data_IF_109543487434
#
_entry.id   IF_109543487434
#
_cell.length_a   1.000
_cell.length_b   1.000
_cell.length_c   1.000
_cell.angle_alpha   90.00
_cell.angle_beta   90.00
_cell.angle_gamma   90.00
#
_symmetry.space_group_name_H-M   'P 1'
#
loop_
_entity.id
_entity.type
_entity.pdbx_description
1 polymer ?
#
# COMPACT_ATOMS: atom_id res chain seq x y z
N UNK A 1 43.72 -41.82 -18.36
CA UNK A 1 43.17 -41.51 -19.14
C UNK A 1 42.63 -40.52 -19.76
N UNK A 2 43.72 -39.75 -20.35
CA UNK A 2 44.29 -38.45 -21.06
C UNK A 2 42.62 -37.90 -21.78
N UNK A 3 42.33 -36.75 -21.45
CA UNK A 3 41.44 -35.95 -22.65
C UNK A 3 41.74 -34.39 -21.93
N UNK A 4 42.58 -34.02 -22.70
CA UNK A 4 43.49 -32.62 -23.01
C UNK A 4 42.19 -32.00 -24.11
N UNK A 5 41.31 -31.02 -23.42
CA UNK A 5 40.07 -30.13 -24.45
C UNK A 5 40.61 -28.72 -24.28
N UNK A 6 40.48 -27.93 -25.69
CA UNK A 6 41.72 -26.84 -25.97
C UNK A 6 41.15 -25.51 -25.38
N UNK A 7 42.36 -24.90 -25.20
CA UNK A 7 41.86 -23.55 -25.19
C UNK A 7 41.02 -22.90 -26.52
N UNK A 8 39.89 -21.62 -25.84
CA UNK A 8 39.19 -21.56 -27.26
C UNK A 8 39.15 -19.87 -26.65
N UNK A 9 39.89 -19.03 -27.00
CA UNK A 9 40.28 -17.40 -27.49
C UNK A 9 39.11 -16.72 -28.16
N UNK A 10 38.52 -15.92 -26.69
CA UNK A 10 37.18 -14.79 -27.48
C UNK A 10 38.25 -13.71 -26.71
N UNK A 11 38.35 -13.08 -28.02
CA UNK A 11 38.86 -11.54 -27.95
C UNK A 11 37.72 -10.58 -27.36
N UNK A 12 37.70 -9.57 -26.57
CA UNK A 12 37.19 -8.70 -26.15
C UNK A 12 36.75 -7.46 -27.33
N UNK A 13 35.59 -6.99 -27.54
CA UNK A 13 35.65 -5.77 -28.35
C UNK A 13 35.96 -5.07 -27.44
N UNK A 14 36.91 -4.00 -27.89
CA UNK A 14 37.14 -2.55 -27.28
C UNK A 14 35.46 -1.05 -27.59
N UNK A 15 35.17 -0.71 -26.29
CA UNK A 15 34.04 0.61 -26.89
C UNK A 15 34.85 1.85 -27.49
N UNK A 16 34.43 2.19 -28.76
CA UNK A 16 34.73 3.07 -29.31
C UNK A 16 34.16 3.94 -29.20
N UNK A 17 34.52 5.53 -28.45
CA UNK A 17 33.54 7.27 -27.98
C UNK A 17 33.14 7.49 -29.73
N UNK A 18 31.94 8.01 -29.54
CA UNK A 18 32.11 9.01 -30.50
C UNK A 18 31.05 10.06 -29.92
N UNK A 19 31.25 11.11 -29.84
CA UNK A 19 30.50 12.03 -29.32
C UNK A 19 29.45 12.46 -30.56
N UNK A 20 28.51 12.80 -30.71
CA UNK A 20 27.84 13.36 -31.24
C UNK A 20 26.57 13.90 -30.72
N UNK A 21 27.17 15.45 -30.76
CA UNK A 21 25.52 16.82 -30.18
C UNK A 21 24.95 16.44 -31.28
N UNK A 22 23.41 16.20 -31.62
CA UNK A 22 22.25 16.43 -32.18
C UNK A 22 21.21 17.19 -31.55
N UNK A 23 20.92 18.48 -31.74
CA UNK A 23 19.62 19.33 -31.84
C UNK A 23 18.46 18.66 -32.46
N UNK A 24 17.71 18.61 -31.52
CA UNK A 24 16.25 19.34 -32.67
C UNK A 24 15.63 20.28 -32.98
N UNK A 25 15.12 20.71 -33.56
CA UNK A 25 14.56 21.58 -33.87
C UNK A 25 12.74 21.29 -33.59
N UNK A 26 12.24 22.37 -33.16
CA UNK A 26 11.16 22.68 -33.44
C UNK A 26 9.63 21.35 -33.98
N UNK A 27 8.88 21.30 -32.99
CA UNK A 27 7.68 20.70 -33.30
C UNK A 27 6.62 21.79 -32.85
N UNK A 28 5.84 21.67 -33.86
CA UNK A 28 4.51 22.74 -34.07
C UNK A 28 3.47 22.28 -32.26
N UNK A 29 3.13 23.26 -32.05
CA UNK A 29 1.99 22.79 -30.90
C UNK A 29 0.63 22.14 -31.83
N UNK A 30 0.02 20.90 -30.51
CA UNK A 30 -1.00 20.24 -30.87
C UNK A 30 -2.08 20.76 -30.00
N UNK A 31 -3.32 21.48 -30.01
CA UNK A 31 -4.29 21.67 -29.21
C UNK A 31 -4.81 20.69 -28.06
N UNK A 32 -4.95 21.09 -26.84
CA UNK A 32 -5.53 20.18 -26.22
C UNK A 32 -7.02 20.71 -26.48
N UNK A 33 -7.96 19.80 -26.19
CA UNK A 33 -9.44 19.98 -26.43
C UNK A 33 -9.99 19.92 -24.93
N UNK A 34 -10.69 20.78 -24.32
CA UNK A 34 -11.27 20.39 -23.37
C UNK A 34 -12.45 19.76 -23.46
N UNK A 35 -12.29 18.77 -22.03
CA UNK A 35 -13.79 17.76 -22.15
C UNK A 35 -14.62 18.83 -20.88
N UNK A 36 -15.06 19.54 -21.45
CA UNK A 36 -16.49 20.12 -20.34
C UNK A 36 -17.60 18.91 -19.90
N UNK A 37 -17.69 19.44 -19.12
CA UNK A 37 -19.35 17.89 -18.08
C UNK A 37 -20.40 18.17 -18.54
N UNK A 38 -20.95 17.51 -18.01
CA UNK A 38 -22.29 17.61 -17.80
C UNK A 38 -23.89 16.96 -19.29
N UNK A 39 -24.46 15.82 -18.59
CA UNK A 39 -25.70 15.81 -19.18
C UNK A 39 -26.56 15.21 -17.87
N UNK A 40 -26.94 15.95 -16.50
CA UNK A 40 -28.38 15.47 -16.39
C UNK A 40 -29.59 15.53 -16.82
N UNK A 41 -30.41 14.55 -17.19
CA UNK A 41 -32.05 13.98 -17.14
C UNK A 41 -32.24 12.72 -16.75
N UNK A 42 -33.25 13.17 -15.65
CA UNK A 42 -34.50 12.73 -15.42
C UNK A 42 -35.02 10.88 -15.16
N UNK A 43 -35.43 10.16 -13.77
CA UNK A 43 -36.19 9.73 -13.90
C UNK A 43 -36.41 9.08 -12.60
N UNK A 44 -37.08 9.42 -11.29
CA UNK A 44 -38.49 9.64 -10.61
C UNK A 44 -38.89 8.40 -10.99
N UNK A 45 -38.65 7.81 -9.56
CA UNK A 45 -39.73 6.44 -9.13
C UNK A 45 -40.08 6.90 -7.28
N UNK A 46 -40.97 6.87 -7.23
CA UNK A 46 -41.66 7.43 -5.97
C UNK A 46 -42.13 6.28 -5.09
N UNK A 47 -41.53 5.65 -3.82
CA UNK A 47 -42.50 5.17 -3.08
C UNK A 47 -42.17 5.84 -1.44
N UNK A 48 -43.61 6.24 -0.99
CA UNK A 48 -44.15 6.61 0.58
C UNK A 48 -44.52 5.76 1.29
N UNK A 49 -44.42 6.09 2.12
CA UNK A 49 -44.58 5.35 3.58
C UNK A 49 -43.62 5.03 4.62
N UNK A 50 -43.90 4.86 6.06
CA UNK A 50 -44.37 5.40 6.83
C UNK A 50 -43.84 6.26 7.98
N UNK A 51 -44.89 6.45 8.87
CA UNK A 51 -44.47 7.83 10.16
C UNK A 51 -44.42 6.74 11.46
N UNK A 52 -44.49 7.05 12.38
CA UNK A 52 -44.69 6.96 13.72
C UNK A 52 -43.73 5.87 14.48
N UNK A 53 -43.39 5.91 15.02
CA UNK A 53 -43.37 5.19 16.99
C UNK A 53 -43.21 4.04 17.32
N UNK A 54 -42.60 3.33 18.15
CA UNK A 54 -42.53 3.01 19.19
C UNK A 54 -41.15 3.03 20.24
N UNK A 55 -41.50 3.51 21.76
CA UNK A 55 -40.69 3.04 22.78
C UNK A 55 -40.82 1.53 22.66
N UNK A 56 -39.54 1.64 23.74
CA UNK A 56 -39.30 0.10 24.52
C UNK A 56 -37.75 -0.12 24.78
N UNK A 57 -37.57 0.12 26.35
CA UNK A 57 -36.03 -1.18 26.87
C UNK A 57 -35.90 -2.24 26.09
N UNK A 58 -35.27 -2.87 25.84
CA UNK A 58 -34.68 -4.16 26.42
C UNK A 58 -33.32 -3.93 26.52
N UNK A 59 -33.01 -3.80 28.11
CA UNK A 59 -31.60 -4.84 28.69
C UNK A 59 -31.95 -6.09 28.73
N UNK A 60 -30.70 -6.70 27.74
CA UNK A 60 -30.65 -8.22 28.27
C UNK A 60 -28.90 -8.43 28.22
N UNK A 61 -28.43 -9.19 29.39
CA UNK A 61 -27.33 -9.78 29.92
C UNK A 61 -26.95 -10.72 28.96
N UNK A 62 -25.28 -10.42 28.72
CA UNK A 62 -24.16 -10.76 28.06
C UNK A 62 -23.97 -12.14 29.20
N UNK A 63 -24.59 -13.73 29.15
CA UNK A 63 -24.49 -14.94 30.27
C UNK A 63 -22.57 -15.07 30.28
N UNK A 64 -21.74 -14.85 31.31
CA UNK A 64 -20.61 -16.09 31.42
C UNK A 64 -20.77 -17.50 31.51
N UNK A 65 -19.61 -17.87 30.80
CA UNK A 65 -20.15 -19.39 30.59
C UNK A 65 -18.52 -20.15 31.04
N UNK A 66 -18.31 -19.97 32.52
CA UNK A 66 -17.60 -21.00 33.23
C UNK A 66 -17.82 -22.15 32.46
N UNK A 67 -16.84 -23.39 32.39
CA UNK A 67 -16.58 -24.36 32.59
C UNK A 67 -15.22 -24.78 32.58
N UNK A 68 -15.16 -26.25 32.96
CA UNK A 68 -14.79 -27.14 34.60
C UNK A 68 -13.69 -27.45 33.81
N UNK A 69 -12.36 -27.59 35.39
CA UNK A 69 -12.03 -28.51 35.87
C UNK A 69 -11.06 -29.81 35.15
N UNK A 70 -9.74 -29.41 35.56
CA UNK A 70 -9.29 -30.90 36.03
C UNK A 70 -8.07 -30.68 37.10
N UNK A 71 -8.26 -31.39 38.09
CA UNK A 71 -7.31 -30.96 38.97
C UNK A 71 -5.51 -31.11 39.19
N UNK A 72 -4.46 -30.68 39.99
CA UNK A 72 -4.07 -31.15 40.72
C UNK A 72 -2.66 -30.50 41.56
N UNK A 73 -2.62 -30.88 43.17
CA UNK A 73 -1.31 -30.61 44.16
C UNK A 73 -1.33 -29.02 44.30
N UNK A 74 -2.34 -29.42 45.68
CA UNK A 74 -1.56 -28.77 46.91
C UNK A 74 0.09 -28.51 47.09
N UNK A 75 0.63 -27.63 46.96
CA UNK A 75 1.60 -27.10 48.25
C UNK A 75 1.33 -26.22 48.95
N UNK A 76 1.33 -26.23 49.85
CA UNK A 76 1.50 -24.82 51.29
C UNK A 76 2.97 -24.24 51.58
N UNK A 77 3.15 -23.29 51.99
CA UNK A 77 4.50 -22.93 52.33
C UNK A 77 4.79 -21.12 51.96
N UNK A 78 4.18 -20.64 52.90
CA UNK A 78 4.96 -18.84 52.94
C UNK A 78 6.24 -19.47 53.69
N UNK A 79 6.71 -18.55 53.39
CA UNK A 79 7.91 -17.72 53.99
C UNK A 79 8.42 -16.50 53.40
N UNK A 80 8.41 -15.55 54.35
CA UNK A 80 8.74 -14.30 54.63
C UNK A 80 10.67 -14.34 54.59
N UNK A 81 11.19 -13.35 53.49
CA UNK A 81 12.83 -13.30 53.76
C UNK A 81 13.07 -12.40 53.60
N UNK A 82 13.65 -11.24 54.42
CA UNK A 82 14.44 -10.13 54.05
C UNK A 82 15.09 -9.57 52.58
N UNK A 83 15.47 -8.63 52.38
CA UNK A 83 16.63 -7.20 52.32
C UNK A 83 17.87 -7.75 51.74
N UNK A 84 17.81 -6.64 50.99
CA UNK A 84 19.21 -6.21 50.53
C UNK A 84 20.63 -6.61 50.17
N UNK A 85 21.02 -5.95 48.71
CA UNK A 85 22.59 -5.88 47.87
C UNK A 85 22.41 -6.23 46.69
N UNK A 86 22.81 -4.74 46.07
CA UNK A 86 23.80 -4.13 45.75
C UNK A 86 24.60 -5.82 44.83
N UNK A 87 24.60 -5.00 43.28
CA UNK A 87 25.83 -5.81 42.77
C UNK A 87 25.74 -5.36 41.32
N UNK A 88 26.84 -4.42 40.82
CA UNK A 88 27.06 -4.06 39.62
C UNK A 88 27.71 -5.51 38.69
N UNK A 89 26.63 -5.18 37.32
CA UNK A 89 26.96 -6.13 36.51
C UNK A 89 26.84 -5.77 34.97
N UNK A 90 28.67 -5.65 34.77
CA UNK A 90 29.59 -4.82 33.64
C UNK A 90 29.02 -5.42 32.69
N UNK A 91 28.28 -4.58 31.71
CA UNK A 91 28.63 -4.58 29.99
C UNK A 91 28.67 -5.35 29.57
N UNK A 92 29.09 -6.32 29.43
CA UNK A 92 29.72 -6.88 28.42
C UNK A 92 29.25 -6.70 26.79
N UNK A 93 30.03 -6.48 25.64
CA UNK A 93 29.40 -6.05 24.51
C UNK A 93 29.01 -7.35 23.74
N UNK A 94 27.92 -7.10 23.03
CA UNK A 94 27.33 -8.61 22.24
C UNK A 94 28.43 -8.20 20.68
N UNK A 95 29.10 -9.51 21.09
CA UNK A 95 29.47 -9.68 19.24
C UNK A 95 28.47 -10.14 18.78
N UNK A 96 28.34 -9.65 17.48
CA UNK A 96 27.49 -10.25 16.30
C UNK A 96 28.38 -10.29 15.16
N UNK A 97 28.75 -11.87 15.37
CA UNK A 97 29.54 -12.71 14.60
C UNK A 97 28.65 -12.54 13.04
N UNK A 98 28.78 -12.27 11.85
CA UNK A 98 28.29 -12.46 10.92
C UNK A 98 29.00 -13.33 9.53
N UNK A 99 28.87 -14.27 10.52
CA UNK A 99 28.70 -15.72 9.55
C UNK A 99 27.89 -16.88 9.18
N UNK A 100 26.86 -15.93 8.47
CA UNK A 100 25.67 -16.77 7.79
C UNK A 100 26.49 -17.04 6.54
N UNK A 101 26.85 -18.70 6.62
CA UNK A 101 27.25 -19.37 5.57
C UNK A 101 26.13 -20.22 5.25
N UNK A 102 25.57 -20.24 4.69
CA UNK A 102 24.02 -21.13 4.25
C UNK A 102 23.82 -20.67 2.93
N UNK A 103 24.51 -22.40 2.09
CA UNK A 103 24.17 -23.15 0.88
C UNK A 103 23.55 -22.70 -0.17
N UNK A 104 24.08 -22.24 -1.03
CA UNK A 104 23.79 -22.63 -2.58
C UNK A 104 23.75 -23.81 -3.04
N UNK A 105 22.09 -24.39 -2.90
CA UNK A 105 21.76 -24.86 -3.36
C UNK A 105 21.04 -24.54 -4.91
N UNK A 106 21.79 -25.54 -6.07
CA UNK A 106 21.05 -25.34 -7.06
C UNK A 106 20.21 -25.86 -7.13
N UNK A 107 18.87 -24.84 -7.88
CA UNK A 107 17.88 -24.98 -8.31
C UNK A 107 17.79 -26.12 -9.31
N UNK A 108 18.15 -27.35 -9.51
CA UNK A 108 18.00 -28.25 -10.33
C UNK A 108 16.41 -27.97 -10.80
N UNK A 109 16.51 -27.42 -12.66
CA UNK A 109 15.07 -26.94 -13.60
C UNK A 109 14.32 -28.45 -13.74
N UNK A 110 13.66 -29.41 -12.98
CA UNK A 110 13.49 -30.14 -13.74
C UNK A 110 12.09 -29.72 -14.77
N UNK A 111 12.64 -29.74 -15.70
CA UNK A 111 11.84 -29.64 -17.31
C UNK A 111 11.43 -30.65 -17.22
N UNK A 112 10.03 -30.76 -16.79
CA UNK A 112 8.62 -31.92 -17.39
C UNK A 112 8.35 -31.63 -18.33
N UNK A 113 8.91 -32.33 -19.30
CA UNK A 113 8.18 -32.44 -20.94
C UNK A 113 6.79 -32.79 -21.06
N UNK A 114 5.77 -32.14 -20.80
CA UNK A 114 4.07 -32.64 -21.03
C UNK A 114 4.23 -32.89 -22.94
N UNK A 115 3.74 -34.06 -23.18
CA UNK A 115 3.73 -33.88 -24.19
C UNK A 115 2.00 -33.68 -24.71
N UNK A 116 1.91 -32.80 -25.37
CA UNK A 116 0.57 -32.73 -25.76
C UNK A 116 -0.24 -33.54 -26.88
N UNK A 117 -0.71 -34.83 -26.03
CA UNK A 117 -1.86 -35.64 -26.28
C UNK A 117 -3.05 -35.12 -26.01
N UNK A 118 -3.66 -34.24 -27.32
CA UNK A 118 -4.98 -33.95 -27.38
C UNK A 118 -5.86 -35.39 -27.74
N UNK A 119 -6.07 -35.92 -26.79
CA UNK A 119 -7.04 -36.92 -27.16
C UNK A 119 -8.36 -36.64 -27.08
N UNK A 120 -8.33 -36.66 -28.59
CA UNK A 120 -9.83 -36.77 -29.27
C UNK A 120 -10.66 -37.50 -28.44
N UNK A 121 -11.98 -36.71 -27.61
CA UNK A 121 -12.83 -37.88 -27.09
C UNK A 121 -13.82 -38.45 -28.35
N UNK A 122 -13.37 -39.51 -28.74
CA UNK A 122 -13.88 -40.77 -29.79
C UNK A 122 -15.32 -40.80 -28.47
N UNK A 123 -16.13 -39.81 -29.31
CA UNK A 123 -17.69 -40.24 -28.73
C UNK A 123 -17.69 -41.64 -29.61
N UNK A 124 -18.17 -42.93 -28.23
CA UNK A 124 -18.82 -43.85 -28.84
C UNK A 124 -19.99 -43.68 -29.94
N UNK A 125 -19.44 -44.60 -31.93
CA UNK A 125 -20.69 -44.04 -32.43
C UNK A 125 -21.64 -45.25 -31.79
N UNK A 126 -23.38 -44.46 -32.09
CA UNK A 126 -23.89 -44.83 -31.60
C UNK A 126 -24.46 -45.60 -32.87
N UNK A 127 -24.27 -47.47 -32.52
CA UNK A 127 -24.90 -48.35 -33.28
C UNK A 127 -26.30 -48.04 -33.24
N UNK A 128 -26.71 -47.61 -34.44
CA UNK A 128 -27.65 -47.66 -34.90
C UNK A 128 -27.79 -48.93 -34.99
N UNK A 129 -29.18 -49.62 -34.65
CA UNK A 129 -29.89 -50.73 -34.52
C UNK A 129 -30.16 -51.44 -36.47
N UNK A 130 -29.30 -51.07 -37.11
CA UNK A 130 -29.25 -51.82 -38.39
C UNK A 130 -30.22 -53.05 -37.95
N UNK A 131 -30.66 -53.44 -39.15
CA UNK A 131 -31.98 -54.87 -39.22
C UNK A 131 -31.00 -55.88 -38.95
N UNK A 132 -31.20 -56.60 -37.87
CA UNK A 132 -30.42 -57.78 -37.69
C UNK A 132 -30.97 -58.93 -38.97
N UNK A 133 -29.82 -59.09 -39.73
CA UNK A 133 -30.34 -60.62 -41.11
C UNK A 133 -30.78 -61.95 -40.24
N UNK A 134 -32.40 -61.46 -40.91
CA UNK A 134 -32.76 -62.97 -40.68
C UNK A 134 -32.26 -64.12 -41.41
N UNK A 135 -31.69 -64.96 -40.39
CA UNK A 135 -30.65 -66.40 -41.13
C UNK A 135 -32.12 -66.79 -41.11
N UNK A 136 -33.11 -66.63 -42.09
CA UNK A 136 -33.58 -67.83 -42.07
C UNK A 136 -33.11 -68.81 -43.47
N UNK A 137 -32.11 -69.42 -42.92
CA UNK A 137 -31.68 -70.47 -43.31
C UNK A 137 -32.91 -71.70 -43.15
N UNK A 138 -33.66 -71.43 -43.99
CA UNK A 138 -34.67 -73.23 -44.58
C UNK A 138 -33.92 -73.76 -45.13
N UNK A 139 -32.68 -74.81 -44.47
CA UNK A 139 -32.20 -75.51 -44.71
C UNK A 139 -33.54 -76.77 -45.13
N UNK A 140 -33.68 -76.95 -46.82
CA UNK A 140 -34.25 -77.69 -47.41
C UNK A 140 -33.77 -78.93 -47.66
N UNK A 141 -34.04 -79.36 -46.22
CA UNK A 141 -33.03 -81.18 -46.85
C UNK A 141 -34.14 -81.78 -47.78
N UNK A 142 -33.72 -81.92 -48.94
CA UNK A 142 -34.30 -82.82 -49.89
C UNK A 142 -34.65 -84.43 -49.26
N UNK A 143 -35.63 -84.50 -49.36
CA UNK A 143 -35.82 -85.87 -48.83
C UNK A 143 -36.18 -86.67 -50.10
N UNK A 144 -34.79 -87.02 -50.44
CA UNK A 144 -34.92 -88.55 -51.92
C UNK A 144 -35.30 -89.72 -51.06
N UNK A 145 -36.64 -89.97 -51.46
CA UNK A 145 -37.09 -91.51 -51.19
C UNK A 145 -36.53 -92.31 -51.87
N UNK A 146 -35.74 -93.66 -50.67
CA UNK A 146 -35.33 -94.55 -51.36
C UNK A 146 -36.53 -95.62 -51.99
N UNK A 147 -36.39 -95.77 -53.30
CA UNK A 147 -37.11 -96.63 -53.87
C UNK A 147 -37.23 -98.71 -52.99
N UNK A 148 -39.01 -98.69 -52.96
CA UNK A 148 -39.33 -99.83 -52.30
C UNK A 148 -38.71 -101.14 -53.01
N UNK A 149 -37.89 -101.86 -51.90
CA UNK A 149 -37.52 -103.43 -52.04
C UNK A 149 -38.53 -103.86 -51.03
N UNK A 150 -39.44 -104.71 -52.04
CA UNK A 150 -40.03 -105.85 -51.60
C UNK A 150 -39.21 -106.89 -50.91
N UNK A 151 -39.58 -106.83 -49.76
CA UNK A 151 -38.87 -108.07 -48.84
C UNK A 151 -39.52 -109.23 -48.65
N UNK A 152 -39.62 -109.91 -48.62
CA UNK A 152 -40.54 -111.36 -48.77
C UNK A 152 -41.18 -111.51 -47.10
N UNK A 153 -42.58 -112.12 -46.67
CA UNK A 153 -43.16 -111.94 -45.58
C UNK A 153 -43.01 -113.41 -45.09
N UNK A 154 -42.21 -113.17 -44.08
CA UNK A 154 -42.29 -114.47 -42.57
C UNK A 154 -43.45 -113.42 -41.94
N UNK A 155 -44.38 -114.66 -41.73
CA UNK A 155 -45.37 -114.66 -40.70
C UNK A 155 -45.10 -114.67 -39.54
N UNK A 156 -44.66 -114.18 -38.38
CA UNK A 156 -44.81 -113.90 -37.03
C UNK A 156 -45.83 -113.31 -36.67
N UNK A 157 -46.51 -114.35 -35.50
CA UNK A 157 -47.96 -114.06 -35.05
C UNK A 157 -48.00 -112.92 -34.40
N UNK A 158 -49.40 -111.55 -35.42
CA UNK A 158 -49.34 -110.77 -34.85
C UNK A 158 -49.23 -110.01 -33.85
N UNK A 159 -49.88 -110.57 -33.10
CA UNK A 159 -50.25 -110.40 -31.55
C UNK A 159 -48.82 -110.07 -30.75
N UNK A 160 -47.17 -110.91 -31.37
CA UNK A 160 -46.62 -110.28 -30.17
C UNK A 160 -45.51 -109.31 -30.91
N UNK A 161 -46.03 -109.26 -32.28
CA UNK A 161 -45.10 -107.60 -33.21
C UNK A 161 -46.07 -106.65 -32.33
N UNK A 162 -47.26 -106.98 -31.78
CA UNK A 162 -47.84 -105.61 -31.52
C UNK A 162 -47.63 -105.19 -29.39
N UNK A 163 -47.22 -106.45 -29.24
CA UNK A 163 -46.68 -106.07 -27.96
C UNK A 163 -45.16 -105.23 -28.01
N UNK A 164 -44.47 -105.81 -28.75
CA UNK A 164 -43.18 -105.56 -28.75
C UNK A 164 -43.31 -104.06 -29.19
N UNK A 165 -43.81 -103.38 -30.54
CA UNK A 165 -44.42 -102.59 -30.63
C UNK A 165 -44.28 -101.14 -29.39
N UNK A 166 -45.82 -101.88 -28.86
CA UNK A 166 -46.37 -101.28 -27.52
C UNK A 166 -45.35 -100.96 -26.52
N UNK A 167 -44.39 -101.98 -26.22
CA UNK A 167 -43.24 -101.82 -25.44
C UNK A 167 -42.16 -100.97 -25.73
N UNK A 168 -41.55 -100.91 -26.91
CA UNK A 168 -40.85 -100.00 -27.52
C UNK A 168 -41.44 -98.70 -27.56
N UNK A 169 -42.38 -98.11 -27.92
CA UNK A 169 -43.44 -96.99 -27.88
C UNK A 169 -43.07 -96.32 -26.25
N UNK A 170 -43.56 -97.70 -25.15
CA UNK A 170 -43.40 -97.20 -24.24
C UNK A 170 -41.66 -96.58 -23.65
N UNK A 171 -41.05 -97.57 -24.10
CA UNK A 171 -39.80 -97.03 -23.87
C UNK A 171 -39.56 -95.76 -24.18
N UNK A 172 -39.69 -95.55 -25.62
CA UNK A 172 -39.57 -94.28 -26.08
C UNK A 172 -40.42 -93.01 -25.58
N UNK A 173 -41.37 -93.41 -25.22
CA UNK A 173 -41.94 -92.52 -24.10
C UNK A 173 -41.54 -92.43 -22.97
N UNK A 174 -40.87 -93.05 -21.90
CA UNK A 174 -39.97 -92.71 -21.20
C UNK A 174 -38.95 -92.00 -20.98
N UNK A 175 -38.00 -92.39 -22.62
CA UNK A 175 -37.05 -91.59 -22.96
C UNK A 175 -36.89 -90.44 -22.80
N UNK A 176 -38.09 -89.94 -23.85
CA UNK A 176 -38.32 -88.94 -24.26
C UNK A 176 -38.97 -88.27 -23.01
N UNK A 177 -39.64 -88.25 -21.81
CA UNK A 177 -39.77 -87.74 -20.97
C UNK A 177 -38.43 -87.35 -19.92
N UNK A 178 -37.54 -88.25 -19.91
CA UNK A 178 -36.35 -88.23 -19.56
C UNK A 178 -35.47 -87.13 -19.71
N UNK A 179 -35.52 -87.00 -21.35
CA UNK A 179 -35.11 -86.12 -22.16
C UNK A 179 -35.46 -84.40 -21.70
N UNK A 180 -36.87 -84.53 -21.99
CA UNK A 180 -37.23 -83.02 -21.79
C UNK A 180 -37.23 -82.57 -20.63
N UNK A 181 -37.36 -83.59 -19.17
CA UNK A 181 -37.30 -83.50 -17.73
C UNK A 181 -35.80 -82.96 -17.98
N UNK A 182 -34.74 -83.62 -18.30
CA UNK A 182 -33.56 -83.00 -18.13
C UNK A 182 -32.95 -81.41 -18.57
N UNK A 183 -33.33 -81.11 -19.89
CA UNK A 183 -33.50 -79.94 -21.02
C UNK A 183 -34.38 -78.94 -20.11
N UNK A 184 -35.46 -79.37 -19.46
CA UNK A 184 -35.83 -78.30 -18.37
C UNK A 184 -35.28 -77.82 -16.99
N UNK A 185 -34.54 -78.85 -16.28
CA UNK A 185 -33.33 -78.76 -15.58
C UNK A 185 -32.44 -77.89 -15.95
N UNK A 186 -31.75 -78.38 -17.35
CA UNK A 186 -31.09 -77.69 -17.90
C UNK A 186 -30.75 -76.05 -18.43
N UNK A 187 -32.38 -75.58 -18.90
CA UNK A 187 -32.87 -74.47 -18.79
C UNK A 187 -32.70 -73.71 -17.23
N UNK A 188 -33.37 -74.08 -16.65
CA UNK A 188 -33.60 -73.62 -15.22
C UNK A 188 -31.90 -73.37 -14.56
N UNK A 189 -30.72 -74.14 -14.65
CA UNK A 189 -29.63 -74.30 -14.62
C UNK A 189 -29.28 -72.85 -15.18
N UNK A 190 -29.33 -72.32 -16.72
CA UNK A 190 -28.77 -71.58 -17.26
C UNK A 190 -29.50 -70.19 -17.03
N UNK A 191 -30.64 -69.90 -16.64
CA UNK A 191 -31.35 -69.20 -16.12
C UNK A 191 -30.89 -68.53 -14.82
N UNK A 192 -30.65 -69.47 -13.98
CA UNK A 192 -30.16 -69.32 -12.44
C UNK A 192 -28.97 -68.29 -12.80
N UNK A 193 -27.84 -68.90 -13.75
CA UNK A 193 -26.75 -68.50 -14.12
C UNK A 193 -26.72 -67.28 -14.51
N UNK A 194 -27.40 -66.78 -15.76
CA UNK A 194 -27.87 -65.65 -16.32
C UNK A 194 -27.98 -64.84 -15.19
N UNK A 195 -29.28 -65.10 -14.34
CA UNK A 195 -29.87 -64.33 -13.71
C UNK A 195 -28.50 -63.49 -12.42
N UNK A 196 -27.34 -64.67 -11.99
CA UNK A 196 -26.26 -64.32 -11.32
C UNK A 196 -25.17 -63.46 -12.08
N UNK A 197 -25.35 -63.87 -13.58
CA UNK A 197 -24.24 -62.77 -14.47
C UNK A 197 -24.88 -61.35 -14.46
N UNK A 198 -26.08 -60.91 -14.63
CA UNK A 198 -27.01 -60.36 -14.25
C UNK A 198 -26.72 -59.37 -13.48
N UNK A 199 -26.71 -60.03 -12.27
CA UNK A 199 -26.44 -59.12 -10.72
C UNK A 199 -25.48 -59.14 -10.77
N UNK A 200 -24.44 -59.67 -10.94
CA UNK A 200 -22.73 -59.19 -10.62
C UNK A 200 -22.34 -58.02 -12.10
N UNK A 201 -23.23 -58.01 -12.90
CA UNK A 201 -22.67 -57.15 -13.98
C UNK A 201 -23.66 -55.49 -13.38
N UNK A 202 -24.52 -55.67 -12.92
CA UNK A 202 -24.74 -54.56 -12.42
C UNK A 202 -24.15 -54.24 -10.99
N UNK A 203 -23.55 -54.69 -10.09
CA UNK A 203 -22.70 -54.59 -9.17
C UNK A 203 -21.47 -53.75 -9.41
N UNK A 204 -20.84 -54.46 -10.57
CA UNK A 204 -19.54 -53.90 -11.13
C UNK A 204 -20.14 -52.97 -11.65
N UNK A 205 -21.05 -51.97 -12.00
CA UNK A 205 -21.71 -50.99 -13.03
C UNK A 205 -21.72 -50.13 -12.20
N UNK A 206 -22.28 -50.55 -10.58
CA UNK A 206 -22.88 -49.53 -9.87
C UNK A 206 -20.89 -49.02 -8.99
N UNK A 207 -19.97 -50.24 -8.93
CA UNK A 207 -19.00 -49.99 -8.31
C UNK A 207 -18.09 -48.78 -10.03
N UNK A 208 -18.20 -49.14 -10.89
CA UNK A 208 -17.67 -47.92 -11.56
C UNK A 208 -17.90 -47.08 -11.47
N UNK A 209 -19.63 -46.39 -11.29
CA UNK A 209 -19.53 -45.09 -11.16
C UNK A 209 -19.47 -44.44 -9.84
N UNK A 210 -19.45 -45.52 -8.96
CA UNK A 210 -18.53 -44.93 -7.55
C UNK A 210 -17.19 -44.62 -7.73
N UNK A 211 -16.10 -45.70 -8.61
CA UNK A 211 -14.76 -45.13 -8.78
C UNK A 211 -14.73 -43.17 -9.79
N UNK A 212 -15.93 -42.70 -10.96
CA UNK A 212 -15.80 -41.92 -11.64
C UNK A 212 -16.64 -41.10 -10.66
N UNK A 213 -16.99 -41.00 -10.03
CA UNK A 213 -17.55 -40.21 -8.61
C UNK A 213 -16.64 -39.97 -8.10
N UNK A 214 -15.67 -40.18 -7.82
CA UNK A 214 -14.25 -40.46 -6.30
C UNK A 214 -13.23 -39.93 -7.22
N UNK A 215 -13.45 -39.90 -8.83
CA UNK A 215 -11.52 -39.18 -9.64
C UNK A 215 -12.48 -37.88 -10.07
N UNK A 216 -13.97 -38.10 -10.32
CA UNK A 216 -14.19 -36.45 -10.32
C UNK A 216 -13.91 -35.58 -9.10
N UNK A 217 -14.23 -36.00 -8.02
CA UNK A 217 -13.82 -35.53 -6.69
C UNK A 217 -12.80 -35.17 -6.16
N UNK A 218 -11.97 -35.63 -6.84
CA UNK A 218 -10.08 -35.87 -6.83
C UNK A 218 -9.97 -34.25 -7.97
N UNK A 219 -10.91 -34.85 -8.45
CA UNK A 219 -9.96 -33.53 -10.09
C UNK A 219 -10.57 -32.27 -9.38
N UNK A 220 -12.16 -32.20 -8.75
CA UNK A 220 -12.55 -30.95 -8.27
C UNK A 220 -11.51 -30.31 -6.83
N UNK A 221 -10.92 -31.06 -6.43
CA UNK A 221 -10.33 -30.92 -5.08
C UNK A 221 -8.85 -30.56 -5.59
N UNK A 222 -7.97 -30.55 -6.41
CA UNK A 222 -6.71 -30.81 -7.25
C UNK A 222 -7.30 -29.19 -8.19
N UNK A 223 -8.46 -28.83 -8.86
CA UNK A 223 -8.66 -27.64 -9.61
C UNK A 223 -8.71 -26.69 -8.67
N UNK A 224 -9.51 -26.81 -7.39
CA UNK A 224 -9.34 -25.92 -6.30
C UNK A 224 -7.87 -25.68 -5.59
N UNK A 225 -7.00 -26.84 -5.29
CA UNK A 225 -5.89 -26.39 -5.05
C UNK A 225 -5.15 -25.52 -5.83
N UNK A 226 -5.10 -26.21 -7.17
CA UNK A 226 -4.45 -24.86 -8.25
C UNK A 226 -4.70 -23.60 -8.08
N UNK A 227 -5.76 -23.62 -8.26
CA UNK A 227 -6.90 -22.06 -8.11
C UNK A 227 -6.38 -21.22 -6.74
N UNK A 228 -6.39 -21.67 -5.87
CA UNK A 228 -5.39 -21.10 -4.50
C UNK A 228 -4.27 -20.88 -4.32
N UNK A 229 -3.61 -21.33 -5.56
CA UNK A 229 -1.90 -21.45 -5.56
C UNK A 229 -1.44 -20.54 -6.80
N UNK A 230 -2.31 -20.36 -7.65
CA UNK A 230 -2.50 -18.94 -8.23
C UNK A 230 -2.86 -17.60 -7.47
N UNK A 231 -3.90 -17.53 -6.86
CA UNK A 231 -4.54 -16.29 -5.90
C UNK A 231 -3.40 -15.90 -5.00
N UNK A 232 -2.84 -17.11 -4.15
CA UNK A 232 -1.34 -17.20 -3.23
C UNK A 232 -0.35 -16.21 -4.19
N UNK A 233 0.19 -16.94 -5.25
CA UNK A 233 1.46 -16.03 -6.21
C UNK A 233 0.63 -15.10 -6.34
N UNK A 234 0.04 -14.59 -7.23
CA UNK A 234 -0.71 -12.93 -7.02
C UNK A 234 -0.12 -12.47 -5.88
N UNK A 235 -1.17 -12.37 -4.95
CA UNK A 235 -0.67 -11.80 -3.36
C UNK A 235 0.89 -11.71 -3.01
N UNK A 236 1.12 -12.79 -3.41
CA UNK A 236 3.37 -12.50 -3.53
C UNK A 236 3.75 -11.76 -4.17
N UNK A 237 2.71 -11.16 -5.76
CA UNK A 237 3.67 -10.43 -6.48
C UNK A 237 3.10 -9.33 -6.43
N UNK A 238 2.26 -8.81 -5.44
CA UNK A 238 1.47 -7.45 -5.08
C UNK A 238 2.42 -7.07 -3.54
N UNK A 239 2.74 -7.95 -3.02
CA UNK A 239 3.67 -7.51 -1.46
C UNK A 239 4.67 -7.57 -1.92
N UNK A 240 5.10 -7.96 -2.81
CA UNK A 240 6.27 -8.04 -3.66
C UNK A 240 6.82 -6.13 -4.44
N UNK A 241 6.14 -6.02 -5.00
CA UNK A 241 5.72 -4.58 -5.25
C UNK A 241 5.92 -3.81 -4.33
N UNK A 242 4.65 -3.72 -3.69
CA UNK A 242 4.49 -2.88 -2.25
C UNK A 242 6.08 -2.86 -1.70
N UNK A 243 6.30 -4.06 -1.15
CA UNK A 243 8.07 -4.31 -1.08
C UNK A 243 8.75 -3.20 -1.79
N UNK A 244 8.98 -3.34 -2.91
CA UNK A 244 10.36 -2.52 -3.38
C UNK A 244 9.44 -0.97 -3.79
N UNK A 245 8.30 -0.73 -3.88
CA UNK A 245 7.87 0.76 -3.92
C UNK A 245 8.49 1.68 -1.92
N UNK A 246 8.21 0.77 -1.14
CA UNK A 246 8.09 1.39 0.08
C UNK A 246 10.21 1.13 0.00
N UNK A 247 11.01 0.75 -0.03
CA UNK A 247 12.41 0.39 -0.45
C UNK A 247 12.34 1.83 -0.84
N UNK A 248 12.12 2.23 -2.11
CA UNK A 248 12.30 3.36 -3.18
C UNK A 248 12.15 4.95 -2.34
N UNK A 249 10.72 4.11 -2.24
CA UNK A 249 10.38 6.03 -1.06
C UNK A 249 11.35 6.40 -0.23
N UNK A 250 11.63 4.90 0.77
CA UNK A 250 12.79 4.86 1.99
C UNK A 250 14.27 5.58 1.47
N UNK A 251 14.51 5.11 0.45
CA UNK A 251 15.70 5.57 -0.34
C UNK A 251 15.86 7.26 -0.95
N UNK A 252 14.86 7.43 -1.53
CA UNK A 252 14.20 9.26 -1.60
C UNK A 252 14.55 10.17 -0.46
N UNK A 253 13.81 9.56 0.42
CA UNK A 253 13.84 10.50 2.04
C UNK A 253 15.03 10.14 2.61
N UNK A 254 15.88 8.98 2.63
CA UNK A 254 17.77 8.88 3.18
C UNK A 254 17.79 9.73 2.25
N UNK A 255 18.01 9.76 0.94
CA UNK A 255 18.24 11.33 -0.32
C UNK A 255 18.19 12.44 0.22
N UNK A 256 17.28 12.62 0.59
CA UNK A 256 16.34 13.90 1.02
C UNK A 256 17.19 14.50 2.23
N UNK A 257 17.05 13.64 3.42
CA UNK A 257 17.87 13.36 4.64
C UNK A 257 19.00 13.95 4.75
N UNK A 258 20.12 13.19 3.31
CA UNK A 258 21.54 13.62 3.61
C UNK A 258 21.88 15.14 2.94
N UNK A 259 21.37 15.39 1.68
CA UNK A 259 20.82 16.41 1.28
C UNK A 259 20.98 17.79 2.39
N UNK A 260 19.43 17.67 3.18
CA UNK A 260 19.26 18.48 4.76
C UNK A 260 20.81 18.70 5.38
N UNK A 261 21.17 17.56 5.86
CA UNK A 261 22.05 17.50 6.77
C UNK A 261 23.45 17.90 6.02
N UNK A 262 23.39 17.86 4.95
CA UNK A 262 24.80 18.91 3.95
C UNK A 262 24.18 20.64 3.82
N UNK A 263 23.18 20.43 3.67
CA UNK A 263 22.57 22.02 4.08
C UNK A 263 22.95 22.56 5.32
N UNK A 264 23.00 21.64 6.53
CA UNK A 264 23.10 22.86 7.73
C UNK A 264 24.17 22.67 7.94
N UNK A 265 25.27 21.67 7.66
CA UNK A 265 26.71 21.53 7.73
C UNK A 265 27.01 23.18 6.75
N UNK A 266 26.62 23.64 5.69
CA UNK A 266 26.85 24.46 4.76
C UNK A 266 26.59 25.89 5.45
N UNK A 267 25.31 25.75 6.11
CA UNK A 267 24.82 27.37 7.30
C UNK A 267 25.58 27.65 8.23
N UNK A 268 25.97 26.03 8.92
CA UNK A 268 26.69 26.54 10.62
C UNK A 268 27.92 27.11 9.62
N UNK A 269 28.52 27.01 8.42
CA UNK A 269 30.00 26.90 8.22
C UNK A 269 29.97 28.66 7.81
N UNK A 270 28.90 28.72 7.36
CA UNK A 270 28.59 30.76 7.00
C UNK A 270 28.16 31.18 8.40
N UNK A 271 27.57 30.62 8.99
CA UNK A 271 27.43 31.48 10.57
C UNK A 271 28.91 32.05 10.62
N UNK A 272 29.47 30.69 11.12
CA UNK A 272 31.07 30.92 11.93
C UNK A 272 31.80 31.93 11.13
N UNK A 273 31.83 32.09 9.78
CA UNK A 273 32.50 33.13 8.63
C UNK A 273 31.90 34.21 9.32
N UNK A 274 30.40 34.58 8.67
CA UNK A 274 29.99 35.88 9.19
C UNK A 274 30.60 36.65 10.73
N UNK A 275 30.31 35.54 11.45
CA UNK A 275 31.22 35.76 13.11
C UNK A 275 32.20 35.82 13.27
N UNK A 276 33.33 35.24 12.07
CA UNK A 276 34.45 36.03 11.99
C UNK A 276 34.45 37.32 11.68
N UNK A 277 33.53 37.81 10.70
CA UNK A 277 33.82 39.22 10.13
C UNK A 277 33.07 40.17 10.74
N UNK A 278 32.22 39.93 11.68
CA UNK A 278 31.28 40.85 12.67
C UNK A 278 32.68 41.10 13.18
N UNK A 279 33.48 40.08 14.11
CA UNK A 279 35.12 40.22 15.00
C UNK A 279 35.98 40.88 14.67
N UNK A 280 36.04 40.83 13.12
CA UNK A 280 37.51 41.93 12.34
C UNK A 280 36.88 43.32 12.13
N UNK A 281 35.31 43.49 11.88
CA UNK A 281 34.99 44.80 12.05
C UNK A 281 35.31 45.40 13.38
N UNK A 282 34.70 45.22 14.23
CA UNK A 282 34.67 45.14 15.94
C UNK A 282 35.69 45.80 15.78
N UNK A 283 36.96 44.36 15.83
CA UNK A 283 38.60 45.13 16.23
C UNK A 283 38.90 46.60 14.99
N UNK A 284 38.25 46.55 14.16
CA UNK A 284 39.26 47.72 13.21
C UNK A 284 38.24 48.77 13.60
N UNK A 285 37.10 49.26 14.16
CA UNK A 285 36.08 50.02 14.56
C UNK A 285 37.23 50.37 16.01
N UNK A 286 37.63 49.27 16.67
CA UNK A 286 38.16 49.50 18.14
C UNK A 286 39.34 50.33 18.07
N UNK A 287 40.26 49.88 16.97
CA UNK A 287 41.26 50.36 16.46
C UNK A 287 41.49 51.89 16.22
N UNK A 288 40.54 52.00 14.93
CA UNK A 288 40.23 53.63 14.97
C UNK A 288 39.66 54.47 16.21
N UNK A 289 38.57 53.94 17.10
CA UNK A 289 38.51 55.09 17.88
C UNK A 289 39.58 54.91 18.82
N UNK A 290 40.80 54.23 18.95
CA UNK A 290 41.78 54.91 19.66
C UNK A 290 42.78 55.58 18.85
N UNK A 291 42.41 55.69 17.46
CA UNK A 291 43.44 56.64 16.71
C UNK A 291 42.66 57.64 17.01
N UNK A 292 41.45 57.82 16.83
CA UNK A 292 40.65 59.07 16.86
C UNK A 292 41.02 59.97 18.57
N UNK A 293 40.97 58.84 19.40
CA UNK A 293 41.01 59.51 20.90
C UNK A 293 42.46 60.03 20.93
N UNK A 294 43.80 59.33 20.31
CA UNK A 294 45.29 59.94 20.19
C UNK A 294 45.35 61.16 19.76
N UNK A 295 44.12 61.08 18.28
CA UNK A 295 44.28 62.53 17.82
C UNK A 295 43.75 63.45 18.32
N UNK A 296 42.97 63.27 19.21
CA UNK A 296 41.90 64.53 20.14
C UNK A 296 42.92 64.64 21.23
N UNK A 297 43.53 63.51 21.70
CA UNK A 297 44.62 64.17 22.92
C UNK A 297 45.30 64.96 21.78
N UNK A 298 46.05 64.87 21.25
CA UNK A 298 46.97 65.37 20.82
C UNK A 298 46.71 66.98 20.05
N UNK A 299 45.87 67.16 19.70
CA UNK A 299 45.40 68.44 19.71
C UNK A 299 45.23 69.03 21.08
N UNK A 300 44.49 68.44 21.79
CA UNK A 300 44.09 69.04 22.81
C UNK A 300 45.30 69.68 23.66
N UNK A 301 46.05 68.74 23.52
CA UNK A 301 47.62 69.16 24.15
C UNK A 301 48.71 70.25 23.43
N UNK A 302 48.38 70.52 22.36
CA UNK A 302 48.75 71.16 21.20
C UNK A 302 48.32 72.44 21.04
N UNK A 303 46.60 72.57 21.48
CA UNK A 303 45.71 73.96 21.76
C UNK A 303 46.10 73.89 22.75
N UNK A 304 46.13 73.36 23.79
CA UNK A 304 46.51 73.82 25.55
C UNK A 304 48.09 74.96 25.57
N UNK A 305 49.05 74.52 24.76
CA UNK A 305 50.68 74.46 24.55
C UNK A 305 50.22 76.08 23.69
N UNK A 306 49.71 76.23 22.39
CA UNK A 306 49.41 77.45 21.66
C UNK A 306 48.79 78.42 22.52
N UNK A 307 47.57 78.25 23.62
CA UNK A 307 47.21 78.99 24.18
C UNK A 307 48.05 79.42 25.56
N UNK A 308 48.77 78.79 26.23
CA UNK A 308 50.07 79.26 26.87
C UNK A 308 51.10 80.00 26.34
N UNK A 309 51.46 79.60 25.05
CA UNK A 309 52.41 80.59 24.42
C UNK A 309 51.90 81.53 24.00
N UNK A 310 50.48 81.75 23.62
CA UNK A 310 49.59 83.35 23.04
C UNK A 310 49.56 84.26 24.54
N UNK A 311 49.32 83.51 25.74
CA UNK A 311 49.11 83.85 27.05
C UNK A 311 51.02 84.94 27.13
N UNK A 312 51.95 83.79 26.86
CA UNK A 312 53.03 84.41 27.36
C UNK A 312 53.26 85.50 26.56
N UNK A 313 52.65 85.26 25.11
CA UNK A 313 53.55 86.46 23.93
C UNK A 313 52.36 87.76 24.22
N UNK A 314 51.37 87.44 24.67
CA UNK A 314 50.52 88.79 25.59
C UNK A 314 50.96 89.61 26.73
N UNK A 315 51.52 88.89 27.64
CA UNK A 315 51.98 89.37 28.45
C UNK A 315 53.33 89.96 27.77
N UNK A 316 54.64 89.28 27.35
CA UNK A 316 55.10 89.88 26.89
C UNK A 316 54.83 91.67 26.19
N UNK A 317 54.14 91.29 25.38
CA UNK A 317 52.80 92.09 24.76
C UNK A 317 52.90 93.43 25.81
N UNK A 318 51.99 93.23 26.27
CA UNK A 318 51.65 94.27 27.47
C UNK A 318 52.74 94.67 28.21
N UNK A 319 53.98 94.18 28.78
CA UNK A 319 55.10 94.91 29.16
C UNK A 319 55.32 95.36 28.38
N UNK A 320 55.50 95.76 26.57
CA UNK A 320 56.47 96.37 25.62
C UNK A 320 55.10 97.50 25.34
N UNK A 321 53.87 97.26 25.70
CA UNK A 321 52.94 98.82 25.53
C UNK A 321 52.59 99.48 26.65
N UNK A 322 52.95 99.25 27.25
CA UNK A 322 53.66 99.87 29.29
C UNK A 322 54.64 100.91 28.89
N UNK A 323 55.68 100.72 28.13
CA UNK A 323 56.51 101.34 27.16
C UNK A 323 55.92 102.57 26.35
N UNK A 324 54.79 102.10 25.85
CA UNK A 324 54.29 102.85 25.01
C UNK A 324 53.23 103.75 24.75
N UNK A 325 52.58 103.91 25.31
CA UNK A 325 50.72 104.79 25.56
C UNK A 325 51.02 105.52 26.84
N UNK A 326 51.46 106.12 27.27
CA UNK A 326 51.04 107.97 26.93
C UNK A 326 50.20 108.24 25.55
N UNK A 327 49.02 108.99 25.85
CA UNK A 327 47.76 109.47 24.84
C UNK A 327 46.83 108.19 24.36
N UNK A 328 45.42 108.39 24.75
CA UNK A 328 44.24 108.41 24.03
C UNK A 328 43.59 106.97 24.19
N UNK A 329 42.72 106.73 24.93
CA UNK A 329 41.18 107.83 24.47
C UNK A 329 40.18 107.00 23.53
N UNK A 330 39.16 106.41 23.68
CA UNK A 330 37.62 106.14 23.69
C UNK A 330 37.02 105.04 22.84
N UNK A 331 35.83 104.60 23.60
CA UNK A 331 34.91 103.69 23.03
C UNK A 331 34.05 102.68 22.62
N UNK A 332 32.49 102.18 22.64
CA UNK A 332 32.30 101.21 23.24
C UNK A 332 30.95 100.26 22.37
N UNK A 333 30.57 99.28 22.62
CA UNK A 333 29.23 98.12 22.72
C UNK A 333 29.07 97.84 21.50
N UNK A 334 27.82 96.72 20.62
CA UNK A 334 27.07 95.84 22.08
C UNK A 334 26.82 94.14 21.79
N UNK A 335 26.06 93.95 22.07
CA UNK A 335 24.81 92.49 21.43
C UNK A 335 25.27 91.10 21.73
N UNK A 336 24.78 90.35 21.66
CA UNK A 336 23.22 89.33 22.55
C UNK A 336 23.77 88.01 22.55
N UNK A 337 22.48 87.09 23.21
CA UNK A 337 22.77 85.81 23.71
C UNK A 337 22.41 84.54 22.47
N UNK A 338 22.49 83.28 23.33
CA UNK A 338 22.31 82.04 22.85
C UNK A 338 21.70 81.24 24.44
N UNK A 339 20.41 80.89 23.56
CA UNK A 339 19.50 80.31 24.79
C UNK A 339 19.53 78.97 24.68
N UNK A 340 19.42 78.04 25.68
CA UNK A 340 18.65 77.04 26.08
C UNK A 340 17.86 76.42 25.09
N UNK A 341 17.72 75.07 24.53
CA UNK A 341 16.11 74.60 24.18
C UNK A 341 16.56 73.02 24.49
N UNK A 342 16.55 72.51 25.21
CA UNK A 342 16.12 71.04 25.46
C UNK A 342 14.78 70.68 25.14
N UNK A 343 14.33 70.21 24.26
CA UNK A 343 12.96 69.81 23.56
C UNK A 343 12.74 68.32 24.29
N UNK A 344 11.80 68.85 25.25
CA UNK A 344 11.12 67.49 25.56
C UNK A 344 9.76 66.94 24.82
N UNK A 345 10.16 65.96 23.99
CA UNK A 345 9.39 65.52 23.00
C UNK A 345 8.48 65.01 24.30
N UNK A 346 7.37 65.39 24.17
CA UNK A 346 5.94 65.01 25.00
C UNK A 346 4.89 64.27 23.70
N UNK A 347 5.53 63.12 23.50
CA UNK A 347 5.15 61.76 22.78
C UNK A 347 3.71 61.75 23.62
N UNK A 348 2.43 62.26 22.93
CA UNK A 348 1.22 62.30 23.21
C UNK A 348 0.74 61.33 23.55
N UNK A 349 0.05 61.22 25.11
CA UNK A 349 0.24 60.18 25.68
C UNK A 349 -0.79 59.12 24.68
N UNK A 350 -1.49 59.78 24.16
CA UNK A 350 -2.32 58.52 23.00
C UNK A 350 -1.22 57.89 22.50
N UNK A 351 -0.39 58.18 21.93
CA UNK A 351 0.33 57.56 20.82
C UNK A 351 0.94 55.90 21.73
N UNK A 352 1.99 57.02 23.38
CA UNK A 352 2.29 55.37 24.06
C UNK A 352 1.14 54.65 24.20
N UNK A 353 -0.30 54.89 24.59
CA UNK A 353 -1.95 54.28 24.57
C UNK A 353 -1.62 53.36 23.52
N UNK A 354 -1.72 53.76 22.22
CA UNK A 354 -2.18 53.23 20.53
C UNK A 354 -0.83 52.25 20.73
N UNK A 355 0.71 52.40 21.15
CA UNK A 355 1.79 51.45 20.69
C UNK A 355 1.40 50.01 21.73
N UNK A 356 1.00 50.65 23.20
CA UNK A 356 0.62 49.08 24.43
C UNK A 356 -0.92 48.76 23.66
N UNK A 357 -1.74 49.07 23.03
CA UNK A 357 -2.51 48.01 22.44
C UNK A 357 -1.81 47.64 21.39
N UNK A 358 -1.63 48.17 20.47
CA UNK A 358 -0.50 47.03 19.38
C UNK A 358 -0.16 46.04 19.52
N UNK A 359 1.23 46.29 20.80
CA UNK A 359 2.14 45.45 21.32
C UNK A 359 1.45 44.36 21.91
N UNK A 360 -0.11 44.53 22.68
CA UNK A 360 -0.73 43.39 23.30
C UNK A 360 -1.29 42.13 22.36
N UNK A 361 -2.11 43.05 21.38
CA UNK A 361 -2.97 42.99 20.39
C UNK A 361 -1.52 41.78 19.60
N UNK A 362 -0.49 42.02 18.91
CA UNK A 362 0.41 41.50 18.08
C UNK A 362 0.91 40.29 19.05
N UNK A 363 1.60 40.34 20.24
CA UNK A 363 1.25 39.12 21.19
C UNK A 363 0.67 38.01 21.51
N UNK A 364 -0.83 38.92 21.72
CA UNK A 364 -1.68 37.82 21.40
C UNK A 364 -2.13 37.11 20.16
N UNK A 365 -1.88 37.76 18.65
CA UNK A 365 -2.19 36.99 18.14
C UNK A 365 -1.24 36.01 17.76
N UNK A 366 -0.14 36.49 17.61
CA UNK A 366 1.48 35.73 17.50
C UNK A 366 0.90 34.34 18.70
N UNK A 367 0.32 34.38 19.84
CA UNK A 367 -0.07 33.33 20.35
C UNK A 367 -1.36 31.98 19.83
N UNK A 368 -2.16 33.24 19.60
CA UNK A 368 -3.46 32.60 18.98
C UNK A 368 -2.70 32.06 17.65
N UNK A 369 -2.38 32.47 16.63
CA UNK A 369 -1.59 31.81 14.96
C UNK A 369 -0.94 30.19 15.71
N UNK A 370 0.34 30.74 16.93
CA UNK A 370 1.29 29.61 17.18
C UNK A 370 0.10 28.55 17.36
N UNK A 371 -0.92 28.48 18.55
CA UNK A 371 -1.84 27.49 18.61
C UNK A 371 -2.81 26.79 17.68
N UNK A 372 -3.39 28.20 16.90
CA UNK A 372 -4.12 27.85 15.87
C UNK A 372 -3.21 26.51 14.75
N UNK A 373 -1.61 27.26 14.43
CA UNK A 373 -0.87 25.83 13.84
C UNK A 373 -0.97 24.84 14.10
N UNK A 374 -0.38 24.38 15.73
CA UNK A 374 -0.43 23.32 16.69
C UNK A 374 -1.90 22.34 16.28
N UNK A 375 -2.77 23.14 16.79
CA UNK A 375 -4.47 22.38 16.39
C UNK A 375 -4.77 21.80 14.95
N UNK A 376 -4.56 22.99 14.54
CA UNK A 376 -4.28 22.32 13.01
C UNK A 376 -3.58 20.93 12.40
N UNK A 377 -2.22 21.12 12.85
CA UNK A 377 -1.69 19.91 12.60
C UNK A 377 -1.89 18.51 13.35
N UNK A 378 -2.83 18.90 14.70
CA UNK A 378 -3.43 17.67 15.60
C UNK A 378 -4.48 17.28 14.76
N UNK A 379 -4.87 17.99 13.85
CA UNK A 379 -6.28 17.60 13.50
C UNK A 379 -5.85 16.72 12.26
N UNK A 380 -5.03 17.53 11.88
CA UNK A 380 -4.39 16.10 10.32
C UNK A 380 -3.87 15.34 10.74
N UNK A 381 -2.74 15.41 11.78
CA UNK A 381 -2.36 14.46 12.34
C UNK A 381 -2.96 12.57 12.72
N UNK A 382 -4.76 13.07 13.63
CA UNK A 382 -5.79 12.57 14.03
C UNK A 382 -6.81 12.08 12.76
N UNK A 383 -6.38 12.35 11.69
CA UNK A 383 -7.51 12.43 10.48
C UNK A 383 -7.43 10.33 10.04
N UNK A 384 -8.38 10.11 10.60
CA UNK A 384 -8.35 8.65 10.15
C UNK A 384 -8.55 7.93 11.13
N UNK A 385 -7.77 8.55 12.12
CA UNK A 385 -7.92 7.67 13.79
C UNK A 385 -9.00 7.43 14.35
N UNK A 386 -9.51 6.03 14.49
CA UNK A 386 -11.02 5.89 15.45
C UNK A 386 -10.83 6.74 16.28
N UNK A 387 -10.89 7.73 16.45
CA UNK A 387 -11.09 8.42 18.23
C UNK A 387 -12.15 8.31 19.00
N UNK A 388 -13.30 7.27 18.91
CA UNK A 388 -14.15 6.57 18.96
C UNK A 388 -13.66 5.95 20.60
N UNK A 389 -12.68 5.51 20.45
CA UNK A 389 -11.30 4.26 21.26
C UNK A 389 -10.85 5.19 22.73
N UNK A 390 -10.72 6.34 22.46
CA UNK A 390 -9.76 7.32 22.80
C UNK A 390 -10.90 7.98 24.54
N UNK A 391 -11.96 7.63 24.33
CA UNK A 391 -12.91 8.28 25.49
C UNK A 391 -12.84 9.78 25.15
N UNK A 392 -12.86 10.31 26.56
CA UNK A 392 -13.23 11.82 26.44
C UNK A 392 -12.68 12.71 25.75
N UNK A 393 -10.76 12.21 25.56
CA UNK A 393 -9.78 12.56 24.96
C UNK A 393 -9.89 12.69 23.27
N UNK A 394 -10.75 11.55 22.96
CA UNK A 394 -11.12 11.51 21.42
C UNK A 394 -12.46 12.15 21.19
N UNK A 395 -13.20 12.57 22.15
CA UNK A 395 -14.13 13.82 22.03
C UNK A 395 -13.61 15.17 22.26
N UNK A 396 -12.59 15.35 22.80
CA UNK A 396 -12.05 16.75 22.76
C UNK A 396 -11.36 17.15 21.23
N UNK A 397 -10.64 16.02 20.80
CA UNK A 397 -10.32 15.86 19.00
C UNK A 397 -10.90 16.37 18.63
N UNK A 398 -12.57 15.27 18.51
CA UNK A 398 -13.50 15.85 17.63
C UNK A 398 -14.08 17.18 17.50
N UNK A 399 -13.89 17.76 18.84
CA UNK A 399 -14.39 19.11 18.61
C UNK A 399 -13.45 20.28 18.13
N UNK A 400 -12.13 19.76 18.88
CA UNK A 400 -10.79 20.73 17.94
C UNK A 400 -10.92 20.72 16.17
N UNK A 401 -11.51 19.15 15.84
CA UNK A 401 -11.28 19.59 14.34
C UNK A 401 -12.13 19.99 13.41
N UNK A 402 -13.69 19.88 14.55
CA UNK A 402 -14.80 20.13 14.19
C UNK A 402 -14.94 22.01 14.02
N UNK A 403 -13.69 22.60 15.10
CA UNK A 403 -13.61 23.66 15.18
C UNK A 403 -12.81 24.41 13.63
N UNK A 404 -11.76 23.81 13.31
CA UNK A 404 -10.65 24.22 12.22
C UNK A 404 -11.46 23.76 11.74
N UNK A 405 -12.15 22.94 10.98
CA UNK A 405 -12.77 22.94 9.33
C UNK A 405 -13.05 24.01 9.51
N UNK A 406 -14.49 24.17 10.20
CA UNK A 406 -15.01 25.36 10.51
C UNK A 406 -14.44 26.87 9.83
N UNK A 407 -13.41 27.12 10.70
CA UNK A 407 -12.44 28.23 10.50
C UNK A 407 -11.97 28.41 9.25
N UNK A 408 -11.31 27.36 8.71
CA UNK A 408 -10.95 27.04 7.71
C UNK A 408 -12.10 27.29 6.07
N UNK A 409 -12.93 26.61 6.51
CA UNK A 409 -14.69 27.37 5.86
C UNK A 409 -15.05 28.71 6.23
N UNK A 410 -15.04 29.21 6.91
CA UNK A 410 -14.99 30.59 6.54
C UNK A 410 -14.25 31.58 6.62
N UNK A 411 -12.73 30.94 6.91
CA UNK A 411 -12.00 31.77 5.64
C UNK A 411 -11.83 31.46 4.52
N UNK A 412 -12.35 30.78 3.49
CA UNK A 412 -12.18 30.14 2.25
C UNK A 412 -13.67 30.89 1.63
N UNK A 413 -14.63 31.55 2.42
CA UNK A 413 -15.99 31.92 2.35
C UNK A 413 -15.32 33.46 2.23
N UNK A 414 -14.56 34.49 2.75
CA UNK A 414 -13.99 35.56 3.19
C UNK A 414 -13.51 35.99 1.48
N UNK A 415 -12.51 34.92 1.37
CA UNK A 415 -11.58 35.12 -0.05
C UNK A 415 -12.15 35.06 -1.14
N UNK A 416 -13.27 34.10 -0.99
CA UNK A 416 -14.20 34.29 -2.28
C UNK A 416 -14.75 35.54 -2.43
N UNK A 417 -15.50 36.19 -1.22
CA UNK A 417 -16.40 36.98 -1.41
C UNK A 417 -15.35 37.98 -1.45
N UNK A 418 -14.33 38.46 -1.80
CA UNK A 418 -13.06 39.88 -1.76
C UNK A 418 -12.69 39.40 -3.43
N UNK A 419 -12.40 38.02 -3.86
CA UNK A 419 -12.12 38.45 -4.97
C UNK A 419 -13.48 38.14 -6.27
N UNK A 420 -14.51 37.84 -5.67
CA UNK A 420 -16.00 38.38 -6.34
C UNK A 420 -15.80 39.82 -6.50
N UNK A 421 -15.73 40.53 -5.58
CA UNK A 421 -15.69 42.31 -5.38
C UNK A 421 -14.78 42.39 -5.91
N UNK A 422 -13.56 41.88 -6.43
CA UNK A 422 -12.29 42.98 -6.87
C UNK A 422 -12.63 42.36 -8.45
N UNK A 423 -13.39 41.24 -9.02
CA UNK A 423 -13.40 41.01 -10.23
C UNK A 423 -15.09 41.68 -10.92
N UNK A 424 -15.80 42.37 -10.12
CA UNK A 424 -16.67 42.63 -10.36
C UNK A 424 -17.02 44.55 -10.76
N UNK A 425 -15.29 44.96 -10.35
CA UNK A 425 -15.05 46.37 -10.41
C UNK A 425 -14.43 46.38 -12.16
N UNK A 426 -13.99 45.08 -12.40
CA UNK A 426 -13.14 45.04 -13.67
C UNK A 426 -14.32 44.57 -15.04
N UNK A 427 -15.06 44.97 -14.90
CA UNK A 427 -16.26 44.27 -16.11
C UNK A 427 -16.61 45.81 -16.46
N UNK A 428 -15.66 46.01 -17.90
CA UNK A 428 -15.84 47.03 -18.88
C UNK A 428 -17.77 47.50 -18.90
N UNK A 429 -17.81 48.64 -18.57
CA UNK A 429 -18.94 49.18 -19.28
C UNK A 429 -19.19 49.12 -20.53
N UNK A 430 -19.98 48.19 -20.93
CA UNK A 430 -20.30 48.02 -22.25
C UNK A 430 -21.15 49.50 -22.63
N UNK A 431 -20.93 50.74 -23.18
CA UNK A 431 -21.19 51.21 -23.94
C UNK A 431 -22.22 50.97 -25.08
N UNK A 432 -23.43 50.81 -24.15
CA UNK A 432 -24.72 50.58 -25.50
C UNK A 432 -24.52 51.95 -26.43
N UNK A 433 -24.24 51.27 -27.67
CA UNK A 433 -24.05 52.33 -28.84
C UNK A 433 -26.28 52.21 -29.33
N UNK A 434 -26.52 53.16 -29.02
CA UNK A 434 -27.74 53.18 -29.50
C UNK A 434 -27.38 54.56 -30.67
N UNK A 435 -28.04 54.15 -31.75
CA UNK A 435 -28.33 55.00 -32.93
C UNK A 435 -27.34 55.69 -33.80
#
# INVERSE_FOLDING_TARGET
MNTMFQHFNRQRPNPKKTTSITIPAKRTLAKSRKSSSETVAKKRATRKQSDACDASDRATKRQKTERPDEPVAEKEGGQEVTRKGAGEDKQRPICIDDSDTEDDIPLINRMRAQPKQSVDILEPPVKEEGPVPSLSSTTTLGFTSPKARDVEFFSVPNALRVADLEAEIALLKSRHAEAVERLAQDLEAERQKSSKLQSESSESNVKIVELEAKVQSKEFKEQEGISQLFEAQEENADLKRTLEAKTAAYDDLHGQFTTLKHTETNLKTEITNLNHEIDAIDQHLMREKEDHRSLIHTLTTTHTQLAADLTTATHARILAEQHLKDLQTLSPAPSLPLSHSDSPTTASDSSQRHAKVLRTYTRVKTRYDSLFSIAQNLAGATRGMNLGNFGEFGAYLRQLRGAVDEQEKEQGVQEAGTLERMVEVERPVEVEERE
#
